data_IF_546586750650
#
_entry.id   IF_546586750650
#
_cell.length_a   1.000
_cell.length_b   1.000
_cell.length_c   1.000
_cell.angle_alpha   90.00
_cell.angle_beta   90.00
_cell.angle_gamma   90.00
#
_symmetry.space_group_name_H-M   'P 1'
#
loop_
_entity.id
_entity.type
_entity.pdbx_description
1 polymer ?
#
# COMPACT_ATOMS: atom_id res chain seq x y z
N UNK A 1 15.98 -22.44 4.43
CA UNK A 1 14.37 -21.92 3.91
C UNK A 1 14.73 -20.71 4.11
N UNK A 2 14.22 -19.65 3.07
CA UNK A 2 13.54 -18.56 3.67
C UNK A 2 13.49 -17.61 2.50
N UNK A 3 13.72 -18.01 1.41
CA UNK A 3 13.77 -17.11 0.19
C UNK A 3 12.05 -16.32 0.03
N UNK A 4 11.51 -17.61 -1.01
CA UNK A 4 9.80 -17.79 -1.01
C UNK A 4 9.16 -16.82 0.23
N UNK A 5 8.80 -16.84 1.10
CA UNK A 5 8.74 -16.01 1.85
C UNK A 5 8.91 -14.68 2.03
N UNK A 6 9.80 -14.29 2.03
CA UNK A 6 10.07 -13.05 1.86
C UNK A 6 9.69 -11.99 0.75
N UNK A 7 9.64 -12.91 -0.45
CA UNK A 7 9.45 -12.76 -1.90
C UNK A 7 7.91 -12.25 -1.44
N UNK A 8 7.35 -13.26 -1.19
CA UNK A 8 5.40 -13.40 -0.76
C UNK A 8 5.10 -11.94 -0.02
N UNK A 9 5.71 -11.72 0.78
CA UNK A 9 5.34 -10.76 1.72
C UNK A 9 5.98 -9.13 1.16
N UNK A 10 6.85 -9.39 0.56
CA UNK A 10 7.20 -7.44 -0.29
C UNK A 10 6.09 -7.54 -1.40
N UNK A 11 5.84 -8.45 -2.13
CA UNK A 11 4.79 -8.42 -2.89
C UNK A 11 3.22 -8.31 -2.92
N UNK A 12 3.12 -9.14 -1.55
CA UNK A 12 1.83 -8.41 -0.78
C UNK A 12 1.84 -6.95 -0.69
N UNK A 13 2.69 -6.42 -0.11
CA UNK A 13 3.04 -5.16 0.63
C UNK A 13 3.22 -4.46 -0.74
N UNK A 14 3.84 -4.62 -1.33
CA UNK A 14 3.51 -3.97 -2.34
C UNK A 14 2.00 -4.12 -3.40
N UNK A 15 1.26 -5.14 -3.55
CA UNK A 15 0.02 -4.96 -3.96
C UNK A 15 -0.88 -4.02 -3.11
N UNK A 16 -0.67 -3.76 -1.80
CA UNK A 16 -1.30 -3.11 -0.91
C UNK A 16 -1.25 -1.46 -0.97
N UNK A 17 -0.03 -1.33 -0.87
CA UNK A 17 0.66 0.20 -1.41
C UNK A 17 -0.26 0.44 -2.74
N UNK A 18 -0.07 -0.28 -3.88
CA UNK A 18 -0.60 0.33 -5.31
C UNK A 18 -2.25 0.35 -5.13
N UNK A 19 -2.65 -0.85 -4.55
CA UNK A 19 -4.02 -0.27 -4.21
C UNK A 19 -4.85 1.17 -3.81
N UNK A 20 -3.49 1.30 -2.76
CA UNK A 20 -3.85 2.62 -1.87
C UNK A 20 -3.86 3.85 -2.38
N UNK A 21 -2.39 3.70 -3.64
CA UNK A 21 -2.27 4.42 -4.49
C UNK A 21 -3.13 5.03 -5.64
N UNK A 22 -3.89 3.75 -6.15
CA UNK A 22 -4.65 3.91 -7.12
C UNK A 22 -6.22 4.19 -6.54
N UNK A 23 -6.42 3.84 -5.21
CA UNK A 23 -7.76 4.76 -4.96
C UNK A 23 -7.60 5.92 -4.25
N UNK A 24 -6.12 6.53 -4.44
CA UNK A 24 -5.78 8.29 -4.39
C UNK A 24 -5.90 8.48 -2.55
N UNK A 25 -5.68 7.34 -1.49
CA UNK A 25 -5.35 7.45 -0.41
C UNK A 25 -4.05 8.03 -0.06
N UNK A 26 -2.76 6.78 -0.38
CA UNK A 26 -1.83 7.51 -0.39
C UNK A 26 -1.23 7.98 -1.84
N UNK A 27 -0.14 9.01 -2.05
CA UNK A 27 0.80 9.14 -2.68
C UNK A 27 2.13 8.78 -2.43
N UNK A 28 2.51 8.72 -3.87
CA UNK A 28 4.19 8.45 -3.95
C UNK A 28 5.02 9.93 -3.98
N UNK A 29 5.96 9.43 -2.87
CA UNK A 29 6.49 10.76 -3.01
C UNK A 29 7.99 11.05 -4.08
N UNK A 30 8.35 11.68 -4.96
CA UNK A 30 9.55 11.55 -5.63
C UNK A 30 10.80 10.85 -5.39
N UNK A 31 10.90 10.64 -3.88
CA UNK A 31 12.19 9.97 -3.19
C UNK A 31 11.60 8.40 -3.00
N UNK A 32 10.60 7.89 -3.30
CA UNK A 32 9.77 6.32 -3.64
C UNK A 32 8.93 6.41 -2.32
N UNK A 33 8.81 7.25 -1.29
CA UNK A 33 8.12 6.82 -0.04
C UNK A 33 6.66 6.88 -0.08
N UNK A 34 5.91 5.92 0.23
CA UNK A 34 4.38 6.37 -0.12
C UNK A 34 3.74 6.93 1.23
N UNK A 35 3.20 8.22 1.10
CA UNK A 35 2.37 9.08 1.96
C UNK A 35 1.24 9.04 1.91
N UNK A 36 0.08 9.63 3.08
CA UNK A 36 -0.77 9.72 3.48
C UNK A 36 -1.34 11.13 2.21
N UNK A 37 -2.39 10.46 2.25
CA UNK A 37 -3.17 12.34 1.18
C UNK A 37 -3.45 12.99 2.24
N UNK A 38 -3.92 13.98 2.25
CA UNK A 38 -4.41 15.56 2.91
C UNK A 38 -5.96 14.87 3.79
N UNK A 39 -6.57 14.01 3.40
CA UNK A 39 -7.85 13.67 3.52
C UNK A 39 -8.07 12.00 3.70
N UNK A 40 -7.76 11.40 4.47
CA UNK A 40 -7.44 9.77 4.33
C UNK A 40 -8.32 9.43 5.01
N UNK A 41 -9.86 10.12 5.12
CA UNK A 41 -10.74 9.31 5.94
C UNK A 41 -11.98 8.39 5.62
N UNK A 42 -11.83 7.97 4.11
CA UNK A 42 -12.48 6.88 4.14
C UNK A 42 -11.46 5.26 2.85
N UNK A 43 -10.75 4.31 3.82
CA UNK A 43 -10.31 3.26 3.01
C UNK A 43 -10.76 2.81 2.53
N UNK A 44 -12.02 2.78 2.08
CA UNK A 44 -13.20 1.77 1.35
C UNK A 44 -12.84 1.65 -0.21
N UNK A 45 -12.30 2.86 -0.83
CA UNK A 45 -12.15 2.80 -2.49
C UNK A 45 -10.75 1.91 -2.26
N UNK A 46 -9.62 1.32 -1.70
CA UNK A 46 -8.53 0.90 -1.85
C UNK A 46 -9.01 -0.68 -1.34
N UNK A 47 -10.01 -0.95 -0.49
CA UNK A 47 -10.51 -1.91 0.04
C UNK A 47 -11.53 -2.23 -1.45
N UNK A 48 -11.93 -2.00 -1.72
CA UNK A 48 -13.03 -2.09 -3.21
C UNK A 48 -12.08 -2.67 -4.31
N UNK A 49 -10.79 -1.64 -4.70
CA UNK A 49 -9.94 -1.99 -5.76
C UNK A 49 -9.16 -3.31 -5.72
N UNK A 50 -9.15 -3.55 -4.64
CA UNK A 50 -8.62 -5.02 -3.83
C UNK A 50 -9.38 -5.97 -4.09
N UNK A 51 -10.66 -5.73 -3.80
CA UNK A 51 -11.67 -6.59 -4.23
C UNK A 51 -11.97 -6.84 -5.81
N UNK A 52 -12.02 -6.26 -6.31
CA UNK A 52 -11.93 -6.17 -7.75
C UNK A 52 -10.99 -7.47 -8.48
N UNK A 53 -9.59 -6.34 -7.93
CA UNK A 53 -8.78 -7.45 -8.52
C UNK A 53 -8.60 -8.64 -8.08
N UNK A 54 -8.95 -9.04 -6.50
CA UNK A 54 -8.98 -10.36 -6.44
C UNK A 54 -10.17 -11.30 -7.11
N UNK A 55 -11.46 -10.51 -7.20
CA UNK A 55 -12.22 -11.08 -8.37
C UNK A 55 -11.78 -11.29 -9.88
N UNK A 56 -10.91 -10.19 -10.46
CA UNK A 56 -10.28 -10.68 -11.74
C UNK A 56 -9.47 -11.63 -11.94
N UNK A 57 -8.59 -11.69 -11.16
CA UNK A 57 -7.09 -12.83 -10.87
C UNK A 57 -7.69 -14.73 -10.47
N UNK A 58 -9.02 -14.04 -9.64
CA UNK A 58 -9.53 -14.98 -8.98
C UNK A 58 -8.62 -15.51 -7.46
N UNK A 59 -7.49 -14.45 -7.03
CA UNK A 59 -6.81 -14.73 -5.98
C UNK A 59 -5.57 -14.86 -6.60
N UNK A 60 -5.24 -15.58 -7.18
CA UNK A 60 -3.62 -15.89 -7.89
C UNK A 60 -3.43 -16.79 -6.15
N UNK A 61 -2.29 -16.94 -5.67
CA UNK A 61 -1.67 -17.62 -4.65
C UNK A 61 -1.81 -17.08 -3.15
N UNK A 62 -2.84 -16.00 -3.30
CA UNK A 62 -3.19 -14.84 -1.86
C UNK A 62 -4.61 -15.10 -1.89
N UNK A 63 -4.65 -15.15 -0.32
CA UNK A 63 -5.73 -15.09 0.36
C UNK A 63 -6.71 -13.81 -0.04
N UNK A 64 -8.09 -13.67 0.10
CA UNK A 64 -8.98 -12.41 0.19
C UNK A 64 -7.99 -11.46 1.94
N UNK A 65 -7.85 -12.94 2.81
CA UNK A 65 -7.80 -11.60 4.10
C UNK A 65 -6.07 -11.17 4.14
N UNK A 66 -5.18 -12.10 3.05
CA UNK A 66 -3.63 -11.22 2.89
C UNK A 66 -3.41 -10.35 2.34
N UNK A 67 -4.76 -10.19 1.50
CA UNK A 67 -4.77 -8.80 0.31
C UNK A 67 -5.44 -7.54 1.17
N UNK A 68 -6.00 -7.88 1.90
CA UNK A 68 -7.10 -6.65 2.83
C UNK A 68 -5.91 -6.57 3.70
N UNK A 69 -5.64 -7.51 4.45
CA UNK A 69 -4.41 -7.02 5.66
C UNK A 69 -3.46 -6.01 4.93
N UNK A 70 -2.89 -6.59 3.75
CA UNK A 70 -2.00 -5.63 3.28
C UNK A 70 -1.96 -4.70 2.66
N UNK A 71 -3.08 -4.29 1.93
CA UNK A 71 -3.91 -2.81 2.28
C UNK A 71 -4.24 -2.05 3.66
N UNK A 72 -4.33 -2.77 4.75
CA UNK A 72 -4.78 -1.93 5.78
C UNK A 72 -3.48 -1.82 6.43
N UNK A 73 -2.14 -2.32 6.05
CA UNK A 73 -1.06 -2.11 6.17
C UNK A 73 -0.05 -1.38 5.70
N UNK A 74 -0.31 -1.02 4.36
CA UNK A 74 0.37 0.03 3.77
C UNK A 74 -0.56 1.11 4.21
N UNK A 75 -1.45 1.51 4.88
CA UNK A 75 -2.36 2.73 4.93
C UNK A 75 -1.83 3.34 6.20
N UNK A 76 -1.69 2.46 7.06
CA UNK A 76 -1.77 2.30 8.59
C UNK A 76 0.21 2.61 9.04
N UNK A 77 1.06 2.32 7.76
CA UNK A 77 2.37 1.95 8.16
C UNK A 77 2.79 3.32 7.11
N UNK A 78 2.08 4.20 6.81
CA UNK A 78 2.03 5.57 6.01
C UNK A 78 2.37 6.82 6.29
N UNK A 79 3.61 7.70 6.40
CA UNK A 79 3.65 8.78 7.19
C UNK A 79 2.81 10.12 6.28
N UNK A 80 2.92 10.87 6.83
CA UNK A 80 1.51 11.82 6.06
C UNK A 80 3.01 13.13 5.65
N UNK A 81 4.27 13.05 5.81
CA UNK A 81 5.58 13.82 5.31
C UNK A 81 6.68 12.77 4.93
N UNK A 82 7.36 12.95 3.88
CA UNK A 82 8.66 12.20 3.30
C UNK A 82 9.41 12.67 4.25
N UNK A 83 10.19 11.49 4.69
CA UNK A 83 11.23 11.52 5.93
C UNK A 83 12.59 12.59 5.21
N UNK A 84 12.64 12.17 3.86
CA UNK A 84 13.78 12.89 3.14
C UNK A 84 13.62 14.00 2.87
N UNK A 85 12.20 14.63 2.32
CA UNK A 85 12.04 15.74 1.91
C UNK A 85 11.93 17.03 3.01
N UNK A 86 12.06 16.46 4.40
CA UNK A 86 11.59 16.37 5.72
C UNK A 86 13.06 17.27 6.03
N UNK A 87 14.04 16.60 6.03
CA UNK A 87 15.52 16.44 5.68
C UNK A 87 16.11 17.55 5.14
N UNK A 88 15.46 18.28 4.01
CA UNK A 88 16.05 19.22 3.22
C UNK A 88 15.31 20.12 3.23
N UNK A 89 14.13 20.33 4.57
CA UNK A 89 13.65 21.48 4.44
C UNK A 89 14.24 22.13 5.46
N UNK A 90 14.99 21.94 6.84
CA UNK A 90 15.79 21.60 7.87
C UNK A 90 17.12 22.71 7.42
N UNK A 91 17.84 22.62 6.07
CA UNK A 91 19.06 23.21 5.59
C UNK A 91 18.85 24.27 4.89
#
# INVERSE_FOLDING_TARGET
MGGDEMIRRDELRRLGMDFAIQAGILHQCPHGEALKGVFPEDNGPAYAIATNWLKQTGGGDYSRKEVMDSVKDAIESAGFECSTCEKHKME
#
